data_IF_307757096644
#
_entry.id   IF_307757096644
#
_cell.length_a   1.000
_cell.length_b   1.000
_cell.length_c   1.000
_cell.angle_alpha   90.00
_cell.angle_beta   90.00
_cell.angle_gamma   90.00
#
_symmetry.space_group_name_H-M   'P 1'
#
loop_
_entity.id
_entity.type
_entity.pdbx_description
1 polymer ?
#
# COMPACT_ATOMS: atom_id res chain seq x y z
N UNK A 1 -24.72 17.69 -67.84
CA UNK A 1 -24.15 18.09 -66.08
C UNK A 1 -23.32 17.30 -65.97
N UNK A 2 -22.01 17.91 -65.03
CA UNK A 2 -20.66 17.81 -65.55
C UNK A 2 -20.59 16.25 -65.02
N UNK A 3 -19.53 15.48 -65.20
CA UNK A 3 -18.98 14.71 -64.73
C UNK A 3 -18.81 14.58 -63.21
N UNK A 4 -18.17 15.96 -62.74
CA UNK A 4 -17.68 15.37 -61.07
C UNK A 4 -18.82 15.77 -60.53
N UNK A 5 -20.10 16.45 -60.89
CA UNK A 5 -21.32 16.41 -59.80
C UNK A 5 -21.84 14.77 -60.04
N UNK A 6 -21.37 14.09 -60.86
CA UNK A 6 -21.69 12.46 -61.17
C UNK A 6 -20.97 11.82 -59.97
N UNK A 7 -19.87 12.09 -60.08
CA UNK A 7 -18.41 11.20 -59.23
C UNK A 7 -18.69 11.62 -57.85
N UNK A 8 -19.45 12.55 -57.44
CA UNK A 8 -19.58 13.57 -56.27
C UNK A 8 -20.79 12.97 -55.39
N UNK A 9 -21.64 12.51 -56.29
CA UNK A 9 -22.90 11.86 -55.72
C UNK A 9 -22.40 10.74 -55.57
N UNK A 10 -22.09 9.86 -56.74
CA UNK A 10 -21.22 8.36 -56.14
C UNK A 10 -20.67 8.28 -55.56
N UNK A 11 -19.39 8.86 -54.95
CA UNK A 11 -18.88 9.11 -53.89
C UNK A 11 -19.78 8.60 -52.49
N UNK A 12 -20.68 9.79 -52.18
CA UNK A 12 -21.18 10.13 -50.88
C UNK A 12 -22.72 8.86 -50.72
N UNK A 13 -23.09 8.47 -52.23
CA UNK A 13 -23.96 7.39 -52.03
C UNK A 13 -23.35 5.75 -51.98
N UNK A 14 -22.13 5.82 -51.74
CA UNK A 14 -20.77 4.60 -51.45
C UNK A 14 -20.31 4.68 -50.11
N UNK A 15 -19.92 6.26 -49.64
CA UNK A 15 -19.76 6.44 -48.00
C UNK A 15 -21.06 6.19 -47.04
N UNK A 16 -22.58 6.17 -47.78
CA UNK A 16 -23.41 6.08 -46.58
C UNK A 16 -23.69 4.80 -46.79
N UNK A 17 -23.83 3.92 -47.79
CA UNK A 17 -24.18 2.59 -47.67
C UNK A 17 -22.74 1.50 -46.75
N UNK A 18 -21.60 1.99 -47.37
CA UNK A 18 -20.59 1.81 -46.37
C UNK A 18 -20.75 1.50 -44.46
N UNK A 19 -21.48 2.80 -44.19
CA UNK A 19 -21.23 3.30 -42.85
C UNK A 19 -22.78 2.55 -42.65
N UNK A 20 -23.74 2.69 -43.29
CA UNK A 20 -24.82 1.77 -43.07
C UNK A 20 -24.77 0.30 -42.74
N UNK A 21 -24.03 -0.09 -43.60
CA UNK A 21 -23.42 -1.69 -43.59
C UNK A 21 -22.66 -2.03 -42.07
N UNK A 22 -21.45 -0.52 -41.95
CA UNK A 22 -20.99 -1.09 -40.58
C UNK A 22 -21.45 -1.27 -39.56
N UNK A 23 -22.58 -0.08 -39.49
CA UNK A 23 -23.89 -0.09 -38.14
C UNK A 23 -24.27 -1.24 -37.96
N UNK A 24 -24.71 -1.97 -39.01
CA UNK A 24 -25.27 -3.30 -39.23
C UNK A 24 -24.85 -4.29 -38.62
N UNK A 25 -23.21 -4.41 -38.92
CA UNK A 25 -22.63 -5.50 -38.66
C UNK A 25 -22.26 -4.97 -37.18
N UNK A 26 -21.97 -3.58 -36.48
CA UNK A 26 -21.75 -2.99 -35.08
C UNK A 26 -22.84 -3.58 -34.35
N UNK A 27 -24.14 -3.30 -34.66
CA UNK A 27 -25.46 -3.76 -34.13
C UNK A 27 -25.50 -5.46 -33.89
N UNK A 28 -25.14 -6.19 -34.99
CA UNK A 28 -25.06 -7.85 -34.99
C UNK A 28 -24.27 -8.13 -34.22
N UNK A 29 -22.86 -7.47 -33.92
CA UNK A 29 -21.96 -7.85 -33.19
C UNK A 29 -22.49 -7.96 -31.59
N UNK A 30 -23.17 -6.34 -31.43
CA UNK A 30 -23.29 -6.18 -29.99
C UNK A 30 -24.64 -7.09 -29.53
N UNK A 31 -25.32 -7.60 -30.25
CA UNK A 31 -26.08 -8.58 -30.15
C UNK A 31 -25.48 -9.63 -29.39
N UNK A 32 -24.49 -10.15 -30.30
CA UNK A 32 -23.62 -11.45 -30.32
C UNK A 32 -23.06 -11.48 -28.71
N UNK A 33 -22.56 -10.67 -28.57
CA UNK A 33 -22.56 -10.22 -27.27
C UNK A 33 -22.70 -9.69 -25.82
N UNK A 34 -24.02 -9.82 -26.06
CA UNK A 34 -24.88 -10.06 -24.96
C UNK A 34 -25.67 -11.00 -24.94
N UNK A 35 -25.95 -12.17 -26.26
CA UNK A 35 -26.01 -13.49 -26.05
C UNK A 35 -24.86 -13.86 -25.52
N UNK A 36 -23.68 -14.03 -25.52
CA UNK A 36 -22.69 -14.83 -25.24
C UNK A 36 -22.39 -14.57 -23.45
N UNK A 37 -22.70 -13.00 -23.15
CA UNK A 37 -22.64 -12.60 -21.59
C UNK A 37 -23.67 -13.68 -20.87
N UNK A 38 -25.31 -13.48 -21.23
CA UNK A 38 -26.20 -14.11 -20.57
C UNK A 38 -26.17 -15.20 -21.00
N UNK A 39 -25.82 -16.05 -22.03
CA UNK A 39 -24.97 -18.10 -21.87
C UNK A 39 -24.03 -18.13 -20.67
N UNK A 40 -23.14 -17.26 -20.83
CA UNK A 40 -22.21 -17.59 -19.94
C UNK A 40 -22.30 -17.26 -18.21
N UNK A 41 -23.34 -16.47 -17.61
CA UNK A 41 -23.80 -16.05 -16.73
C UNK A 41 -25.29 -17.29 -16.17
N UNK A 42 -25.96 -17.91 -17.21
CA UNK A 42 -26.61 -18.98 -17.09
C UNK A 42 -25.56 -20.39 -16.89
N UNK A 43 -24.65 -20.27 -17.43
CA UNK A 43 -23.99 -21.40 -17.59
C UNK A 43 -23.10 -21.59 -16.01
N UNK A 44 -23.08 -20.17 -15.43
CA UNK A 44 -22.41 -19.75 -14.11
C UNK A 44 -22.97 -20.68 -13.25
N UNK A 45 -24.49 -20.09 -13.20
CA UNK A 45 -25.77 -19.97 -12.06
C UNK A 45 -25.74 -21.58 -12.43
N UNK A 46 -25.70 -22.16 -13.54
CA UNK A 46 -25.78 -23.75 -13.66
C UNK A 46 -25.22 -24.56 -12.76
N UNK A 47 -23.29 -23.70 -13.04
CA UNK A 47 -22.52 -24.65 -12.35
C UNK A 47 -22.44 -24.75 -10.76
N UNK A 48 -23.26 -23.68 -10.22
CA UNK A 48 -23.37 -23.45 -8.75
C UNK A 48 -22.19 -22.74 -8.46
N UNK A 49 -21.92 -22.04 -7.44
CA UNK A 49 -21.05 -20.65 -6.69
C UNK A 49 -19.77 -21.65 -6.05
N UNK A 50 -18.73 -22.56 -7.21
CA UNK A 50 -17.40 -22.35 -7.19
C UNK A 50 -16.98 -22.66 -8.67
N UNK A 51 -16.18 -22.69 -8.99
CA UNK A 51 -15.52 -23.08 -10.09
C UNK A 51 -14.73 -24.31 -9.31
N UNK A 52 -15.05 -25.67 -9.39
CA UNK A 52 -13.91 -26.47 -8.78
C UNK A 52 -13.18 -26.69 -9.78
N UNK A 53 -11.51 -26.37 -9.35
CA UNK A 53 -10.71 -26.86 -10.05
C UNK A 53 -10.82 -28.78 -9.65
N UNK A 54 -10.12 -29.44 -10.74
CA UNK A 54 -10.28 -31.04 -10.82
C UNK A 54 -8.88 -31.22 -9.66
N UNK A 55 -9.45 -31.83 -8.82
CA UNK A 55 -8.87 -32.48 -7.35
C UNK A 55 -7.22 -32.86 -8.40
N UNK A 56 -5.91 -32.40 -7.48
CA UNK A 56 -4.80 -32.72 -7.78
C UNK A 56 -5.00 -34.70 -8.17
N UNK A 57 -4.90 -35.26 -8.70
CA UNK A 57 -4.32 -36.94 -8.46
C UNK A 57 -3.68 -37.67 -7.24
N UNK A 58 -4.81 -37.98 -6.27
CA UNK A 58 -4.24 -38.80 -4.93
C UNK A 58 -3.53 -39.82 -5.80
N UNK A 59 -2.55 -39.84 -5.40
CA UNK A 59 -1.50 -41.15 -5.28
C UNK A 59 -1.15 -41.15 -3.94
N UNK A 60 -1.63 -42.50 -3.70
CA UNK A 60 -1.26 -42.99 -2.35
C UNK A 60 0.03 -42.67 -1.72
N UNK A 61 0.97 -42.50 -2.37
CA UNK A 61 2.11 -41.82 -1.48
C UNK A 61 2.09 -40.26 -1.72
N UNK A 62 1.46 -39.72 -1.92
CA UNK A 62 1.09 -37.69 -1.61
C UNK A 62 0.23 -37.53 -0.33
N UNK A 63 -0.60 -38.95 -0.19
CA UNK A 63 -1.34 -38.68 1.03
C UNK A 63 -0.50 -38.59 1.94
N UNK A 64 0.34 -39.86 2.25
CA UNK A 64 1.89 -40.18 3.49
C UNK A 64 2.68 -38.68 3.35
N UNK A 65 3.29 -38.38 1.82
CA UNK A 65 4.05 -37.41 1.87
C UNK A 65 3.68 -35.84 2.48
N UNK A 66 2.39 -35.43 2.45
CA UNK A 66 1.94 -34.69 2.79
C UNK A 66 1.70 -34.72 4.29
N UNK A 67 1.21 -35.56 4.92
CA UNK A 67 0.93 -35.86 6.44
C UNK A 67 2.72 -36.09 7.12
N UNK A 68 3.87 -36.52 6.57
CA UNK A 68 5.20 -36.68 6.41
C UNK A 68 5.89 -35.19 6.87
N UNK A 69 5.43 -34.20 5.91
CA UNK A 69 5.99 -32.60 5.67
C UNK A 69 5.12 -32.06 6.64
N UNK A 70 3.58 -32.54 7.21
CA UNK A 70 3.35 -32.02 7.87
C UNK A 70 4.10 -32.17 9.56
N UNK A 71 3.92 -33.18 9.55
CA UNK A 71 4.69 -33.79 10.93
C UNK A 71 5.81 -32.87 11.12
N UNK A 72 7.03 -33.34 10.25
CA UNK A 72 8.42 -32.55 10.26
C UNK A 72 8.37 -30.77 10.45
N UNK A 73 7.43 -30.63 9.89
CA UNK A 73 7.62 -28.96 10.01
C UNK A 73 6.57 -28.59 11.40
N UNK A 74 5.85 -28.78 11.90
CA UNK A 74 5.61 -28.66 13.20
C UNK A 74 6.02 -29.20 14.03
N UNK A 75 7.08 -30.25 14.03
CA UNK A 75 8.11 -30.40 15.23
C UNK A 75 9.14 -29.61 14.84
N UNK A 76 10.15 -29.14 13.79
CA UNK A 76 10.62 -28.09 13.54
C UNK A 76 10.34 -27.10 14.11
N UNK A 77 8.93 -26.37 14.26
CA UNK A 77 8.41 -25.36 14.67
C UNK A 77 7.97 -25.36 16.23
N UNK A 78 8.01 -26.62 17.05
CA UNK A 78 7.92 -26.87 18.18
C UNK A 78 9.59 -26.80 18.64
N UNK A 79 10.44 -27.20 18.41
CA UNK A 79 11.66 -27.01 18.64
C UNK A 79 12.31 -25.60 18.88
N UNK A 80 12.07 -24.79 17.77
CA UNK A 80 12.10 -23.29 17.48
C UNK A 80 11.78 -22.57 18.60
N UNK A 81 10.36 -22.80 19.35
CA UNK A 81 9.53 -22.27 20.12
C UNK A 81 10.51 -22.61 21.63
N UNK A 82 10.49 -23.90 21.56
CA UNK A 82 11.20 -23.93 22.82
C UNK A 82 12.56 -23.59 22.92
N UNK A 83 13.66 -23.11 21.98
CA UNK A 83 14.52 -22.43 21.84
C UNK A 83 14.12 -21.02 22.53
N UNK A 84 13.26 -19.95 21.76
CA UNK A 84 12.65 -18.63 22.07
C UNK A 84 12.46 -18.82 23.33
N UNK A 85 11.47 -19.89 24.17
CA UNK A 85 10.75 -19.79 25.16
C UNK A 85 12.45 -19.90 26.10
N UNK A 86 13.49 -20.73 26.04
CA UNK A 86 14.78 -21.10 26.67
C UNK A 86 15.54 -19.87 26.94
N UNK A 87 15.83 -19.19 25.54
CA UNK A 87 16.53 -17.60 25.77
C UNK A 87 15.77 -17.28 26.70
N UNK A 88 14.24 -16.68 26.31
CA UNK A 88 13.40 -15.75 27.43
C UNK A 88 13.62 -16.34 28.63
N UNK A 89 13.38 -17.48 28.91
CA UNK A 89 13.83 -17.61 30.45
C UNK A 89 14.87 -17.40 30.61
N UNK A 90 16.06 -17.75 30.04
CA UNK A 90 17.56 -17.14 30.66
C UNK A 90 17.34 -15.67 30.77
N UNK A 91 16.96 -14.85 29.78
CA UNK A 91 17.14 -13.03 29.97
C UNK A 91 16.23 -12.78 31.10
N UNK A 92 15.37 -13.41 31.43
CA UNK A 92 14.63 -13.09 33.22
C UNK A 92 15.25 -13.75 33.99
N UNK A 93 15.95 -14.67 33.85
CA UNK A 93 16.63 -15.14 35.21
C UNK A 93 17.77 -14.57 35.38
N UNK A 94 18.52 -14.12 33.82
CA UNK A 94 19.21 -13.00 33.83
C UNK A 94 19.34 -11.33 34.95
N UNK A 95 18.03 -11.09 33.89
CA UNK A 95 17.44 -9.99 34.76
C UNK A 95 17.11 -10.02 35.95
N UNK A 96 16.85 -10.88 37.02
CA UNK A 96 16.27 -10.79 38.20
C UNK A 96 17.30 -11.46 38.75
N UNK A 97 18.29 -11.87 38.87
CA UNK A 97 19.44 -11.78 39.33
C UNK A 97 20.57 -10.32 39.42
N UNK A 98 20.28 -9.69 38.62
CA UNK A 98 20.72 -8.02 38.33
C UNK A 98 19.81 -7.51 39.36
N UNK A 99 18.52 -7.09 39.88
CA UNK A 99 17.70 -6.79 39.91
C UNK A 99 17.97 -7.27 41.79
N UNK A 100 18.18 -8.75 42.08
CA UNK A 100 18.63 -9.28 43.23
C UNK A 100 19.78 -8.84 43.74
N UNK A 101 20.67 -8.25 42.91
CA UNK A 101 21.81 -7.40 43.47
C UNK A 101 22.10 -6.58 43.27
N UNK A 102 21.45 -5.85 42.83
CA UNK A 102 21.33 -4.15 42.52
C UNK A 102 20.27 -3.86 43.85
N UNK A 103 19.04 -4.52 44.38
CA UNK A 103 18.70 -4.35 45.41
C UNK A 103 19.28 -4.15 46.78
N UNK A 104 18.95 -2.88 47.19
CA UNK A 104 19.84 -2.44 48.37
C UNK A 104 19.27 -3.63 49.78
N UNK A 105 20.34 -4.29 50.04
CA UNK A 105 20.03 -5.33 51.35
C UNK A 105 19.17 -4.54 52.24
N UNK A 106 18.16 -5.00 52.18
CA UNK A 106 17.16 -4.22 53.23
C UNK A 106 16.91 -5.10 54.55
N UNK A 107 17.72 -6.36 54.62
CA UNK A 107 18.06 -6.88 55.80
C UNK A 107 19.81 -7.12 56.33
N UNK A 108 20.65 -6.36 55.76
CA UNK A 108 21.92 -6.19 56.05
C UNK A 108 21.36 -4.47 57.15
N UNK A 109 21.13 -3.58 56.59
CA UNK A 109 21.01 -2.49 56.88
C UNK A 109 19.90 -2.38 59.12
N UNK A 110 19.34 -3.75 59.00
CA UNK A 110 18.39 -4.05 59.59
C UNK A 110 19.05 -4.38 61.43
N UNK A 111 19.79 -4.88 61.07
CA UNK A 111 20.83 -4.96 62.77
C UNK A 111 21.47 -4.00 63.66
N UNK A 112 21.51 -2.93 62.75
CA UNK A 112 22.12 -1.81 63.69
C UNK A 112 21.40 -0.23 63.54
N UNK A 113 19.93 -0.63 63.18
CA UNK A 113 19.14 1.20 64.14
C UNK A 113 17.62 0.48 64.51
N UNK A 114 17.70 0.87 66.07
CA UNK A 114 16.48 1.08 66.86
C UNK A 114 15.30 1.28 66.41
N UNK A 115 14.38 0.83 67.09
CA UNK A 115 12.80 0.91 66.84
C UNK A 115 12.08 2.35 66.32
N UNK A 116 12.85 3.09 65.84
CA UNK A 116 12.37 4.59 65.11
C UNK A 116 13.20 4.32 64.11
N UNK A 117 12.39 3.28 63.11
CA UNK A 117 12.68 3.34 61.52
C UNK A 117 11.13 3.93 61.07
N UNK A 118 10.95 5.80 61.15
CA UNK A 118 9.79 6.16 59.93
C UNK A 118 9.61 5.57 58.89
N UNK A 119 8.73 4.93 58.49
CA UNK A 119 8.60 4.97 56.96
C UNK A 119 8.77 5.83 55.84
N UNK A 120 9.79 5.91 55.47
CA UNK A 120 10.09 7.16 54.90
C UNK A 120 8.86 6.69 53.24
N UNK A 121 8.13 7.61 53.15
CA UNK A 121 6.76 7.62 51.89
C UNK A 121 7.36 9.18 51.03
N UNK A 122 8.00 9.35 49.99
CA UNK A 122 8.71 10.40 49.25
C UNK A 122 7.02 11.33 49.47
N UNK A 123 7.33 12.55 49.94
CA UNK A 123 6.75 13.49 48.90
C UNK A 123 6.50 14.36 48.38
N UNK A 124 5.12 15.12 47.68
CA UNK A 124 5.38 15.82 46.24
C UNK A 124 6.31 16.74 46.17
N UNK A 125 6.78 17.24 47.86
CA UNK A 125 7.32 18.37 47.62
C UNK A 125 9.00 18.32 47.33
N UNK A 126 9.24 16.68 47.53
CA UNK A 126 10.68 16.13 47.07
C UNK A 126 10.98 15.85 45.44
N UNK A 127 10.05 16.35 44.79
CA UNK A 127 9.97 16.33 43.45
C UNK A 127 10.17 17.55 42.76
N UNK A 128 10.43 18.88 43.89
CA UNK A 128 10.43 20.03 43.49
C UNK A 128 12.10 20.89 43.73
N UNK A 129 11.94 20.75 42.31
CA UNK A 129 13.47 20.67 41.59
C UNK A 129 14.21 20.17 40.85
N UNK A 130 13.49 18.97 40.18
CA UNK A 130 13.68 18.53 39.05
C UNK A 130 13.48 18.89 37.82
N UNK A 131 13.36 19.94 37.38
CA UNK A 131 12.94 21.02 36.37
C UNK A 131 14.02 20.26 34.86
N UNK A 132 13.08 19.58 34.22
CA UNK A 132 13.30 18.80 32.89
C UNK A 132 14.35 19.13 32.47
N UNK A 133 15.69 19.06 32.48
CA UNK A 133 16.79 19.66 31.61
C UNK A 133 17.29 18.72 29.96
N UNK A 134 15.52 18.49 29.56
CA UNK A 134 15.62 17.83 28.31
C UNK A 134 15.45 19.31 26.97
N UNK A 135 14.95 20.61 27.66
CA UNK A 135 15.63 21.65 26.38
C UNK A 135 17.02 22.34 25.80
N UNK A 136 18.01 21.90 26.53
CA UNK A 136 19.16 22.36 27.03
C UNK A 136 20.20 21.61 25.83
N UNK A 137 19.76 20.06 25.53
CA UNK A 137 20.79 19.25 25.02
C UNK A 137 19.84 19.68 23.29
N UNK A 138 19.18 19.70 23.18
CA UNK A 138 18.50 19.95 21.71
C UNK A 138 18.61 20.95 21.18
N UNK A 139 19.15 22.47 22.28
CA UNK A 139 19.37 23.19 21.44
C UNK A 139 21.16 23.50 21.26
N UNK A 140 21.68 22.46 21.87
CA UNK A 140 23.50 22.72 21.88
C UNK A 140 23.76 21.34 20.17
N UNK A 141 22.27 21.05 19.36
CA UNK A 141 22.93 20.33 18.15
C UNK A 141 22.37 20.87 17.04
N UNK A 142 21.75 22.05 17.56
CA UNK A 142 21.24 23.08 16.22
C UNK A 142 22.37 24.32 16.17
N UNK A 143 23.10 24.74 17.16
CA UNK A 143 24.40 25.69 16.89
C UNK A 143 25.37 25.46 16.25
N UNK A 144 25.35 24.87 14.89
CA UNK A 144 26.72 25.44 14.16
C UNK A 144 27.95 24.61 14.87
N UNK A 145 29.00 23.91 13.62
CA UNK A 145 30.08 23.81 13.06
C UNK A 145 29.68 23.17 11.34
N UNK A 146 29.34 24.27 10.76
CA UNK A 146 29.36 23.78 9.39
C UNK A 146 30.94 23.44 8.59
N UNK A 147 31.82 23.41 8.79
CA UNK A 147 32.87 23.30 8.43
C UNK A 147 34.25 22.58 7.93
N UNK A 148 33.61 21.08 8.77
CA UNK A 148 34.43 20.33 8.38
C UNK A 148 33.56 18.48 7.52
N UNK A 149 32.96 19.23 6.90
CA UNK A 149 32.19 18.14 6.39
C UNK A 149 32.52 18.52 4.58
N UNK A 150 33.11 19.59 4.34
CA UNK A 150 32.89 19.93 3.18
C UNK A 150 34.21 19.51 2.36
N UNK A 151 35.04 19.60 3.04
CA UNK A 151 36.21 19.09 2.75
C UNK A 151 37.00 17.84 2.16
N UNK A 152 35.84 16.72 2.35
CA UNK A 152 36.14 15.69 1.95
C UNK A 152 35.34 14.64 1.00
N UNK A 153 34.54 15.61 0.60
CA UNK A 153 33.50 14.87 -0.47
C UNK A 153 33.91 15.05 -1.81
N UNK A 154 35.17 16.13 -2.22
CA UNK A 154 35.26 17.22 -3.32
C UNK A 154 36.50 15.84 -4.32
N UNK A 155 36.95 14.58 -3.83
CA UNK A 155 38.02 14.47 -3.94
C UNK A 155 37.70 12.62 -4.69
N UNK A 156 36.24 12.23 -4.97
CA UNK A 156 36.28 11.16 -5.19
C UNK A 156 35.09 11.14 -6.72
N UNK A 157 34.73 12.01 -7.41
CA UNK A 157 34.55 12.49 -8.97
C UNK A 157 35.58 11.61 -9.76
N UNK A 158 36.11 9.92 -9.36
CA UNK A 158 36.66 9.42 -10.25
C UNK A 158 36.01 8.42 -11.16
N UNK A 159 35.38 9.12 -12.56
CA UNK A 159 34.28 8.56 -12.86
C UNK A 159 34.56 7.13 -13.52
N UNK A 160 33.01 6.79 -12.80
CA UNK A 160 32.68 4.94 -12.95
C UNK A 160 32.11 4.64 -14.42
N UNK A 161 32.61 4.44 -15.30
CA UNK A 161 31.95 4.15 -16.41
C UNK A 161 30.47 3.63 -16.57
N UNK A 162 29.50 4.39 -17.57
CA UNK A 162 27.92 4.13 -17.27
C UNK A 162 27.75 2.48 -16.92
N UNK A 163 27.35 2.27 -15.60
CA UNK A 163 26.72 0.64 -15.31
C UNK A 163 25.39 0.49 -15.92
N UNK A 164 25.78 -0.70 -16.57
CA UNK A 164 24.98 -1.60 -17.52
C UNK A 164 24.02 -1.85 -17.07
N UNK A 165 22.50 -1.91 -17.11
CA UNK A 165 21.24 -1.99 -17.17
C UNK A 165 20.82 -3.18 -16.18
N UNK A 166 21.54 -4.57 -16.23
CA UNK A 166 21.16 -5.44 -15.55
C UNK A 166 22.17 -5.86 -14.44
N UNK A 167 23.54 -4.88 -14.38
CA UNK A 167 24.03 -4.35 -13.01
C UNK A 167 22.60 -3.86 -12.43
N UNK A 168 22.40 -2.87 -12.64
CA UNK A 168 21.67 -1.69 -11.76
C UNK A 168 20.38 -2.69 -11.21
N UNK A 169 19.84 -3.67 -12.14
CA UNK A 169 18.77 -4.46 -11.16
C UNK A 169 19.13 -5.44 -10.58
N UNK A 170 20.46 -6.24 -10.58
CA UNK A 170 21.10 -7.23 -9.79
C UNK A 170 21.30 -6.66 -8.22
N UNK A 171 21.34 -5.00 -8.33
CA UNK A 171 21.65 -4.06 -6.64
C UNK A 171 20.67 -3.66 -6.56
N UNK A 172 19.40 -3.78 -6.65
CA UNK A 172 17.80 -4.20 -6.25
C UNK A 172 18.09 -5.31 -4.88
N UNK A 173 19.26 -4.98 -4.01
CA UNK A 173 18.64 -6.24 -3.04
C UNK A 173 17.78 -6.43 -2.33
N UNK A 174 17.27 -7.32 -1.91
CA UNK A 174 16.37 -7.74 -1.14
C UNK A 174 15.72 -6.60 0.04
N UNK A 175 15.04 -6.56 0.64
CA UNK A 175 14.57 -5.53 1.58
C UNK A 175 15.74 -6.36 2.65
N UNK A 176 15.44 -7.63 3.12
CA UNK A 176 16.10 -8.30 4.41
C UNK A 176 17.88 -8.23 4.11
N UNK A 177 17.86 -7.74 3.17
CA UNK A 177 19.87 -7.48 3.00
C UNK A 177 20.05 -6.66 3.73
N UNK A 178 21.52 -6.85 4.84
CA UNK A 178 21.96 -5.78 5.92
C UNK A 178 22.12 -4.32 5.09
N UNK A 179 22.46 -4.50 3.99
CA UNK A 179 23.07 -3.49 2.98
C UNK A 179 22.24 -2.44 2.16
N UNK A 180 20.73 -3.18 2.31
CA UNK A 180 19.41 -2.67 1.97
C UNK A 180 19.26 -1.07 2.19
N UNK A 181 19.65 -0.19 1.89
CA UNK A 181 18.95 1.11 2.52
C UNK A 181 18.05 1.84 1.56
N UNK A 182 16.66 1.73 1.92
CA UNK A 182 15.58 2.45 1.25
C UNK A 182 15.64 3.54 0.21
N UNK A 183 16.08 3.88 -0.67
CA UNK A 183 15.73 5.10 -1.97
C UNK A 183 15.16 5.83 -1.18
N UNK A 184 15.48 7.06 -0.71
CA UNK A 184 14.91 7.82 -0.13
C UNK A 184 14.26 8.94 -0.96
N UNK A 185 13.29 8.34 -2.05
CA UNK A 185 12.72 9.57 -2.73
C UNK A 185 12.22 10.59 -1.31
N UNK A 186 12.40 11.57 -2.34
CA UNK A 186 11.49 12.98 -1.02
C UNK A 186 10.40 12.78 -0.76
N UNK A 187 9.26 12.40 -0.30
CA UNK A 187 8.49 12.32 0.02
C UNK A 187 7.09 14.05 -0.32
N UNK A 188 8.35 14.78 -0.36
CA UNK A 188 7.86 16.28 -0.76
C UNK A 188 7.37 15.84 -2.34
N UNK A 189 8.20 15.59 -2.90
CA UNK A 189 8.01 15.50 -4.60
C UNK A 189 7.11 14.69 -5.09
N UNK A 190 6.90 13.82 -4.25
CA UNK A 190 5.11 13.04 -4.39
C UNK A 190 4.85 13.62 -3.86
N UNK A 191 4.31 14.30 -3.01
CA UNK A 191 2.84 14.66 -2.57
C UNK A 191 2.63 15.89 -3.40
N UNK A 192 3.71 16.49 -4.01
CA UNK A 192 3.26 17.64 -5.03
C UNK A 192 2.36 17.20 -6.62
N UNK A 193 3.55 16.10 -6.76
CA UNK A 193 3.21 15.06 -7.97
C UNK A 193 2.23 15.11 -7.79
N UNK A 194 1.56 14.64 -6.81
CA UNK A 194 0.11 13.54 -6.62
C UNK A 194 -0.67 14.82 -6.44
N UNK A 195 -0.29 15.66 -6.10
CA UNK A 195 -1.72 17.07 -5.98
C UNK A 195 -1.91 17.68 -7.59
N UNK A 196 -0.66 17.31 -8.41
CA UNK A 196 -0.93 18.46 -9.96
C UNK A 196 -1.48 17.21 -10.27
N UNK A 197 -0.80 15.71 -10.55
CA UNK A 197 -2.08 14.85 -11.27
C UNK A 197 -3.92 14.85 -10.94
N UNK A 198 -3.94 14.84 -9.63
CA UNK A 198 -5.49 14.97 -9.15
C UNK A 198 -6.17 16.06 -9.80
N UNK A 199 -5.23 17.35 -9.66
CA UNK A 199 -5.77 18.44 -10.46
C UNK A 199 -6.06 18.13 -11.73
N UNK A 200 -4.94 17.49 -12.82
CA UNK A 200 -5.37 17.44 -14.40
C UNK A 200 -6.55 16.28 -14.57
N UNK A 201 -6.33 15.13 -13.30
CA UNK A 201 -7.81 14.33 -13.70
C UNK A 201 -8.76 14.75 -13.67
N UNK A 202 -9.13 15.83 -12.26
CA UNK A 202 -10.77 16.61 -12.50
C UNK A 202 -10.37 17.81 -13.09
N UNK A 203 -9.77 18.62 -13.94
CA UNK A 203 -9.98 19.24 -14.66
C UNK A 203 -10.29 18.64 -16.28
N UNK A 204 -9.46 17.58 -16.25
CA UNK A 204 -9.72 16.91 -17.85
C UNK A 204 -10.90 16.19 -17.76
N UNK A 205 -11.81 15.82 -16.53
CA UNK A 205 -12.26 14.91 -16.30
C UNK A 205 -12.49 13.73 -16.88
N UNK A 206 -11.09 13.10 -16.37
CA UNK A 206 -10.94 12.27 -17.42
C UNK A 206 -11.75 10.86 -16.25
N UNK A 207 -12.39 9.83 -17.49
CA UNK A 207 -13.43 9.19 -16.69
C UNK A 207 -12.81 7.69 -16.00
N UNK A 208 -13.56 7.69 -14.72
CA UNK A 208 -12.80 6.13 -14.20
C UNK A 208 -13.23 4.85 -15.48
N UNK A 209 -12.05 4.01 -15.43
CA UNK A 209 -12.23 2.91 -16.15
C UNK A 209 -12.46 1.31 -14.98
N UNK A 210 -12.22 1.45 -14.08
CA UNK A 210 -11.78 0.35 -13.05
C UNK A 210 -11.53 0.85 -11.61
N UNK A 211 -12.41 0.35 -10.86
CA UNK A 211 -11.83 0.31 -9.41
C UNK A 211 -11.76 -1.08 -8.80
N UNK A 212 -11.10 -0.98 -7.94
CA UNK A 212 -10.17 -2.69 -7.26
C UNK A 212 -10.75 -2.49 -5.53
N UNK A 213 -11.07 -2.49 -5.14
CA UNK A 213 -11.33 -2.11 -3.67
C UNK A 213 -10.32 -2.98 -3.12
N UNK A 214 -9.29 -2.81 -2.04
CA UNK A 214 -8.04 -3.53 -1.24
C UNK A 214 -9.27 -4.89 -0.35
N UNK A 215 -8.69 -6.09 -0.46
CA UNK A 215 -9.55 -6.89 0.23
C UNK A 215 -9.02 -6.07 2.23
N UNK A 216 -9.68 -6.05 3.04
CA UNK A 216 -9.68 -6.15 4.39
C UNK A 216 -9.10 -4.58 4.73
N UNK A 217 -9.74 -3.50 3.88
CA UNK A 217 -9.24 -2.13 3.82
C UNK A 217 -7.68 -2.28 3.47
N UNK A 218 -6.90 -2.80 2.70
CA UNK A 218 -5.73 -2.56 2.17
C UNK A 218 -5.73 -1.23 1.26
N UNK A 219 -4.72 -1.49 0.25
CA UNK A 219 -4.62 -0.73 -1.26
C UNK A 219 -5.97 -0.52 -1.86
N UNK A 220 -6.75 0.36 -1.93
CA UNK A 220 -8.04 0.37 -3.58
C UNK A 220 -7.03 1.07 -4.12
N UNK A 221 -7.45 0.35 -5.42
CA UNK A 221 -6.97 0.82 -7.13
C UNK A 221 -7.86 1.54 -7.53
N UNK A 222 -7.83 2.73 -8.10
CA UNK A 222 -8.96 2.94 -9.29
C UNK A 222 -7.90 3.45 -10.43
N UNK A 223 -8.45 2.98 -11.74
CA UNK A 223 -8.07 3.19 -12.89
C UNK A 223 -8.53 4.01 -13.84
N UNK A 224 -8.06 5.28 -14.15
CA UNK A 224 -8.63 6.22 -15.38
C UNK A 224 -8.70 5.74 -16.82
N UNK A 225 -9.29 6.17 -17.52
CA UNK A 225 -9.10 6.17 -18.90
C UNK A 225 -8.08 6.23 -19.69
N UNK A 226 -7.36 7.66 -19.00
CA UNK A 226 -6.21 8.00 -19.42
C UNK A 226 -4.78 6.96 -18.93
N UNK A 227 -5.10 5.60 -18.44
CA UNK A 227 -4.13 4.90 -17.85
C UNK A 227 -3.62 5.35 -16.70
N UNK A 228 -4.01 6.56 -16.04
CA UNK A 228 -3.93 6.66 -14.66
C UNK A 228 -4.25 5.93 -13.40
N UNK A 229 -3.18 5.59 -12.46
CA UNK A 229 -3.94 4.77 -11.69
C UNK A 229 -3.72 5.56 -10.28
N UNK A 230 -4.83 5.48 -9.67
CA UNK A 230 -4.49 5.85 -8.17
C UNK A 230 -4.70 4.84 -7.02
N UNK A 231 -3.77 5.00 -5.79
CA UNK A 231 -3.78 3.74 -5.29
C UNK A 231 -3.62 4.51 -4.61
N UNK A 232 -4.63 4.23 -3.00
CA UNK A 232 -5.08 4.81 -2.07
C UNK A 232 -5.29 3.71 -1.02
N UNK A 233 -4.69 4.19 0.67
CA UNK A 233 -4.70 3.73 1.88
C UNK A 233 -5.64 4.65 2.80
N UNK A 234 -6.46 4.01 3.77
CA UNK A 234 -7.47 3.23 3.88
C UNK A 234 -8.64 3.75 2.86
N UNK A 235 -9.48 3.00 2.16
CA UNK A 235 -10.87 3.61 1.50
C UNK A 235 -12.26 3.21 2.22
N UNK A 236 -13.02 3.88 2.81
CA UNK A 236 -14.46 3.45 2.93
C UNK A 236 -14.43 2.50 2.13
N UNK A 237 -14.58 1.26 2.43
CA UNK A 237 -14.66 0.30 1.63
C UNK A 237 -16.42 0.43 0.87
N UNK A 238 -17.62 0.70 1.40
CA UNK A 238 -18.84 1.32 1.13
C UNK A 238 -18.53 2.16 -0.02
N UNK A 239 -17.87 3.25 -0.12
CA UNK A 239 -17.42 4.17 -0.84
C UNK A 239 -16.93 3.56 -2.55
N UNK A 240 -16.10 2.19 -2.18
CA UNK A 240 -15.23 2.09 -3.15
C UNK A 240 -16.08 1.15 -3.78
N UNK A 241 -17.31 0.39 -3.57
CA UNK A 241 -18.27 -0.48 -3.64
C UNK A 241 -19.29 0.24 -4.42
N UNK A 242 -19.72 0.84 -4.06
CA UNK A 242 -20.53 1.77 -4.65
C UNK A 242 -20.04 2.34 -6.14
N UNK A 243 -18.68 3.13 -5.98
CA UNK A 243 -18.49 3.33 -7.35
C UNK A 243 -17.89 2.24 -8.34
N UNK A 244 -17.48 1.17 -8.01
CA UNK A 244 -17.34 -0.15 -8.64
C UNK A 244 -18.69 -0.52 -9.11
N UNK A 245 -19.87 -0.51 -8.75
CA UNK A 245 -21.41 -0.50 -9.01
C UNK A 245 -21.82 0.52 -10.13
N UNK A 246 -21.68 1.73 -9.70
CA UNK A 246 -21.85 2.38 -10.96
C UNK A 246 -20.80 2.63 -12.18
N UNK A 247 -19.99 1.99 -12.50
CA UNK A 247 -19.25 1.55 -13.42
C UNK A 247 -19.96 -0.12 -14.22
N UNK A 248 -20.38 -0.78 -13.26
CA UNK A 248 -20.89 -1.84 -13.32
C UNK A 248 -22.38 -1.82 -14.34
N UNK A 249 -23.32 -0.60 -13.91
CA UNK A 249 -24.29 0.07 -13.73
C UNK A 249 -24.29 0.42 -15.49
N UNK A 250 -23.13 0.70 -16.03
CA UNK A 250 -22.45 1.69 -17.33
C UNK A 250 -22.29 3.54 -17.15
N UNK A 251 -22.28 3.51 -16.25
CA UNK A 251 -21.55 5.32 -15.85
C UNK A 251 -20.39 5.33 -16.10
N UNK A 252 -19.49 6.81 -15.89
CA UNK A 252 -18.37 7.13 -16.10
C UNK A 252 -17.96 8.27 -15.43
N UNK A 253 -17.91 7.21 -13.57
CA UNK A 253 -17.53 8.76 -12.63
C UNK A 253 -16.85 9.25 -13.16
N UNK A 254 -16.37 10.49 -12.61
CA UNK A 254 -15.16 11.06 -12.76
C UNK A 254 -14.76 11.84 -11.51
N UNK A 255 -13.14 11.97 -11.40
CA UNK A 255 -12.97 13.07 -10.40
C UNK A 255 -13.19 14.53 -10.58
N UNK A 256 -13.82 15.18 -9.36
CA UNK A 256 -14.36 16.62 -9.74
C UNK A 256 -13.39 17.40 -8.45
N UNK A 257 -12.71 17.19 -7.93
CA UNK A 257 -11.34 17.82 -7.18
C UNK A 257 -10.73 16.26 -6.36
N UNK A 258 -10.04 16.57 -5.89
CA UNK A 258 -8.99 16.16 -5.22
C UNK A 258 -8.16 17.26 -3.97
N UNK A 259 -8.57 17.61 -2.46
CA UNK A 259 -7.67 18.17 -1.92
C UNK A 259 -7.11 17.65 -0.75
N UNK A 260 -6.01 17.98 -0.31
CA UNK A 260 -4.65 17.55 0.41
C UNK A 260 -4.98 18.19 1.83
N UNK A 261 -5.02 17.36 3.32
CA UNK A 261 -5.06 18.21 4.62
C UNK A 261 -4.23 17.18 5.37
N UNK A 262 -3.24 17.87 5.93
CA UNK A 262 -2.87 17.38 6.93
C UNK A 262 -1.43 16.21 6.51
N UNK A 263 -1.93 15.83 5.13
CA UNK A 263 -0.83 14.31 4.32
C UNK A 263 -2.45 13.26 4.16
N UNK A 264 -3.39 13.61 4.37
CA UNK A 264 -4.61 12.95 4.34
C UNK A 264 -5.10 14.04 2.55
N UNK A 265 -5.80 12.95 1.69
CA UNK A 265 -7.05 13.38 0.71
C UNK A 265 -8.26 13.61 1.01
N UNK A 266 -8.36 14.01 0.79
CA UNK A 266 -10.76 14.11 0.53
C UNK A 266 -10.52 14.69 -1.35
N UNK A 267 -11.32 13.50 -2.06
CA UNK A 267 -11.68 13.13 -3.21
C UNK A 267 -12.99 13.30 -3.29
N UNK A 268 -13.71 13.80 -4.41
CA UNK A 268 -14.71 13.73 -4.69
C UNK A 268 -15.31 13.56 -6.25
N UNK A 269 -15.69 12.14 -6.44
CA UNK A 269 -16.26 11.82 -7.91
C UNK A 269 -17.83 11.98 -8.03
N UNK A 270 -17.91 12.42 -9.40
CA UNK A 270 -19.68 12.24 -9.62
C UNK A 270 -19.85 10.79 -9.68
N UNK A 271 -21.46 10.46 -9.63
CA UNK A 271 -21.39 9.22 -9.37
C UNK A 271 -23.14 8.94 -9.79
N UNK A 272 -23.29 9.54 -11.67
CA UNK A 272 -24.35 9.47 -11.68
C UNK A 272 -25.09 11.16 -11.63
N UNK A 273 -26.22 11.09 -10.63
CA UNK A 273 -26.96 12.32 -10.36
C UNK A 273 -26.20 12.72 -8.79
N UNK A 274 -26.05 12.00 -8.31
CA UNK A 274 -24.69 11.47 -6.97
C UNK A 274 -23.33 11.96 -6.76
N UNK A 275 -23.04 12.54 -5.71
CA UNK A 275 -21.29 12.98 -5.12
C UNK A 275 -21.16 11.91 -4.53
N UNK A 276 -19.81 10.76 -4.56
CA UNK A 276 -19.27 10.56 -3.74
C UNK A 276 -18.12 10.45 -3.17
N UNK A 277 -17.82 10.91 -1.74
CA UNK A 277 -17.14 11.25 -0.88
C UNK A 277 -16.01 10.10 -0.50
N UNK A 278 -14.51 10.35 -1.05
CA UNK A 278 -13.59 9.46 -0.32
C UNK A 278 -12.30 10.38 0.58
N UNK A 279 -12.49 9.81 1.88
CA UNK A 279 -10.82 10.26 2.30
C UNK A 279 -10.03 9.03 2.19
N UNK A 280 -8.54 9.76 1.91
CA UNK A 280 -7.69 8.58 2.07
C UNK A 280 -6.55 9.02 3.21
N UNK A 281 -6.25 8.29 3.72
CA UNK A 281 -4.71 8.94 4.53
C UNK A 281 -3.65 8.89 3.64
N UNK A 282 -3.56 8.25 2.60
CA UNK A 282 -2.43 8.38 1.50
C UNK A 282 -3.36 8.13 -0.25
N UNK A 283 -2.40 8.67 -1.29
CA UNK A 283 -2.90 8.75 -2.08
C UNK A 283 -1.37 8.61 -3.36
N UNK A 284 -1.78 8.02 -3.72
CA UNK A 284 -0.42 7.87 -4.97
C UNK A 284 -1.14 7.52 -6.27
N UNK A 285 -0.31 9.02 -7.28
CA UNK A 285 -1.00 8.94 -8.33
C UNK A 285 -0.05 8.57 -9.76
N UNK A 286 0.20 7.48 -10.61
CA UNK A 286 0.66 6.74 -11.38
C UNK A 286 0.10 7.11 -12.56
N UNK A 287 1.05 7.50 -13.88
CA UNK A 287 0.55 7.20 -15.29
C UNK A 287 1.15 5.92 -15.54
#
# INVERSE_FOLDING_TARGET
>A
MSAMSLALLLTTAAATAVGAAVLYAVHGLRKQLTQLTAASAQARAAAGSTATVPGARETPAAENWSSEIRTAVAEALAEERERELAEARAFWAAQESRDAADAPSLLGGLAGLGDDAAFFVPRQADFAGFEPGFDAVLDSVLDGDDDIAAATVESLAEEFPEDSPELAAARRRHPSHPEFVPVQTPVVADHERTVTRLEELAESRTALSDVRPGPLGTLDVYVFADGTTLCMTPGHRETAERLAESLREGDAPVLLGGSGVAGAYALTFSCGEENVYILADRVIASL
#
